data_IF_328663171434
#
_entry.id   IF_328663171434
#
_cell.length_a   1.000
_cell.length_b   1.000
_cell.length_c   1.000
_cell.angle_alpha   90.00
_cell.angle_beta   90.00
_cell.angle_gamma   90.00
#
_symmetry.space_group_name_H-M   'P 1'
#
loop_
_entity.id
_entity.type
_entity.pdbx_description
1 polymer ?
#
# COMPACT_ATOMS: atom_id res chain seq x y z
N UNK A 1 6.69 11.28 22.48
CA UNK A 1 8.22 11.38 21.56
C UNK A 1 7.52 10.38 20.58
N UNK A 2 7.57 10.86 19.45
CA UNK A 2 7.49 10.23 18.13
C UNK A 2 8.03 9.27 18.08
N UNK A 3 7.49 7.76 17.84
CA UNK A 3 8.08 6.53 17.70
C UNK A 3 9.17 6.07 16.82
N UNK A 4 8.95 6.95 15.93
CA UNK A 4 9.98 6.92 14.64
C UNK A 4 11.39 7.64 15.13
N UNK A 5 11.34 8.80 15.44
CA UNK A 5 12.67 9.43 16.26
C UNK A 5 12.54 8.90 17.29
N UNK A 6 12.38 7.98 17.90
CA UNK A 6 12.93 7.17 19.56
C UNK A 6 13.62 6.09 18.70
N UNK A 7 13.15 5.32 17.33
CA UNK A 7 13.54 4.36 16.86
C UNK A 7 15.38 4.55 16.26
N UNK A 8 15.08 5.71 15.44
CA UNK A 8 16.14 6.20 14.90
C UNK A 8 17.36 6.81 16.30
N UNK A 9 16.78 6.95 17.29
CA UNK A 9 17.76 7.61 18.37
C UNK A 9 18.51 6.54 18.81
N UNK A 10 17.61 5.87 19.18
CA UNK A 10 17.64 4.44 20.22
C UNK A 10 18.81 3.50 19.66
N UNK A 11 18.43 3.00 18.44
CA UNK A 11 19.21 2.09 17.68
C UNK A 11 19.70 2.03 16.55
N UNK A 12 19.81 3.27 16.09
CA UNK A 12 20.37 3.93 15.12
C UNK A 12 19.85 3.49 13.65
N UNK A 13 18.60 2.87 13.92
CA UNK A 13 17.91 2.35 12.58
C UNK A 13 18.04 3.40 11.52
N UNK A 14 18.40 3.73 10.05
CA UNK A 14 18.68 4.85 9.39
C UNK A 14 17.50 4.68 8.53
N UNK A 15 16.66 3.92 8.12
CA UNK A 15 15.35 4.19 7.57
C UNK A 15 14.39 3.43 7.86
N UNK A 16 13.11 3.98 8.03
CA UNK A 16 12.14 3.39 8.56
C UNK A 16 10.61 3.42 7.80
N UNK A 17 9.92 2.03 7.25
CA UNK A 17 8.86 2.71 6.82
C UNK A 17 7.80 2.09 7.34
N UNK A 18 6.64 2.67 8.06
CA UNK A 18 5.47 2.28 8.67
C UNK A 18 4.28 1.93 7.33
N UNK A 19 4.24 0.63 7.00
CA UNK A 19 3.64 0.40 5.77
C UNK A 19 2.11 0.84 6.01
N UNK A 20 1.45 1.24 7.05
CA UNK A 20 0.04 1.34 7.38
C UNK A 20 -1.00 1.92 8.39
N UNK A 21 -0.90 2.82 8.43
CA UNK A 21 -1.66 3.82 9.40
C UNK A 21 -2.84 4.26 9.06
N UNK A 22 -4.09 4.03 9.76
CA UNK A 22 -5.57 5.06 9.62
C UNK A 22 -4.88 6.06 10.92
N UNK A 23 -4.97 6.72 10.05
CA UNK A 23 -4.98 8.32 10.97
C UNK A 23 -5.90 8.91 11.26
N UNK A 24 -6.74 8.74 12.70
CA UNK A 24 -8.07 9.87 12.85
C UNK A 24 -8.06 11.39 11.78
N UNK A 25 -9.10 11.24 11.33
CA UNK A 25 -9.11 12.45 10.36
C UNK A 25 -8.36 13.75 11.06
N UNK A 26 -7.19 14.35 10.24
CA UNK A 26 -7.24 15.70 10.88
C UNK A 26 -7.35 17.02 9.96
N UNK A 27 -8.51 17.39 11.18
CA UNK A 27 -9.23 18.74 10.67
C UNK A 27 -7.98 19.50 9.76
N UNK A 28 -7.52 19.84 8.70
CA UNK A 28 -7.06 20.71 8.38
C UNK A 28 -7.89 21.38 7.10
N UNK A 29 -8.48 22.37 7.30
CA UNK A 29 -9.20 23.13 6.38
C UNK A 29 -8.71 23.30 4.49
N UNK A 30 -9.39 22.25 4.09
CA UNK A 30 -9.49 23.02 2.67
C UNK A 30 -10.81 22.14 1.79
N UNK A 31 -12.02 22.13 2.12
CA UNK A 31 -13.19 21.83 1.32
C UNK A 31 -12.92 21.80 0.04
N UNK A 32 -12.54 21.44 -1.14
CA UNK A 32 -12.78 21.58 -2.57
C UNK A 32 -14.04 20.97 -2.73
N UNK A 33 -15.53 21.08 -2.70
CA UNK A 33 -16.41 20.35 -2.74
C UNK A 33 -15.73 20.27 -4.42
N UNK A 34 -15.99 19.24 -5.09
CA UNK A 34 -16.78 18.65 -6.16
C UNK A 34 -17.94 18.46 -5.84
N UNK A 35 -18.68 19.35 -6.70
CA UNK A 35 -20.32 18.80 -6.35
C UNK A 35 -20.77 18.02 -7.62
N UNK A 36 -21.32 16.83 -7.57
CA UNK A 36 -21.78 16.28 -8.98
C UNK A 36 -23.13 16.22 -8.45
N UNK A 37 -24.07 17.17 -9.28
CA UNK A 37 -25.65 16.64 -8.26
C UNK A 37 -26.02 15.44 -9.32
N UNK A 38 -26.64 14.77 -8.47
CA UNK A 38 -27.59 13.72 -8.67
C UNK A 38 -28.72 13.80 -7.56
N UNK A 39 -30.16 13.91 -7.98
CA UNK A 39 -31.49 14.01 -7.43
C UNK A 39 -31.53 12.80 -6.82
N UNK A 40 -31.39 12.15 -5.76
CA UNK A 40 -32.37 11.27 -4.95
C UNK A 40 -31.63 11.42 -3.36
N UNK A 41 -32.51 12.06 -2.27
CA UNK A 41 -32.66 12.82 -1.20
C UNK A 41 -31.85 11.43 0.06
N UNK A 42 -30.41 10.85 -0.43
CA UNK A 42 -29.94 10.28 0.76
C UNK A 42 -29.25 10.90 1.12
N UNK A 43 -28.98 12.06 2.02
CA UNK A 43 -27.43 12.45 2.17
C UNK A 43 -26.59 11.06 3.70
N UNK A 44 -26.17 10.57 2.55
CA UNK A 44 -24.69 9.51 3.45
C UNK A 44 -23.72 10.65 2.53
N UNK A 45 -23.83 11.47 3.31
CA UNK A 45 -21.77 11.85 3.70
C UNK A 45 -21.07 10.96 3.70
N UNK A 46 -20.15 10.05 2.49
CA UNK A 46 -19.19 9.20 2.50
C UNK A 46 -17.89 9.86 2.66
N UNK A 47 -17.75 10.50 3.86
CA UNK A 47 -16.59 10.76 4.75
C UNK A 47 -15.24 9.94 3.57
N UNK A 48 -14.96 10.88 2.58
CA UNK A 48 -13.27 10.45 1.80
C UNK A 48 -12.24 10.09 2.58
N UNK A 49 -12.48 10.86 3.61
CA UNK A 49 -11.08 10.05 4.57
C UNK A 49 -10.85 8.92 5.32
N UNK A 50 -12.07 8.08 5.58
CA UNK A 50 -12.02 7.09 5.77
C UNK A 50 -11.25 5.96 4.73
N UNK A 51 -11.63 6.04 3.70
CA UNK A 51 -10.82 5.74 2.21
C UNK A 51 -9.28 5.76 1.92
N UNK A 52 -8.35 6.01 2.69
CA UNK A 52 -7.12 6.19 2.67
C UNK A 52 -6.18 5.97 3.74
N UNK A 53 -5.41 5.02 2.84
CA UNK A 53 -4.35 4.46 3.76
C UNK A 53 -2.92 4.74 3.90
N UNK A 54 -2.57 5.74 4.81
CA UNK A 54 -1.31 6.51 5.06
C UNK A 54 -0.26 5.55 5.18
N UNK A 55 0.95 5.64 4.31
CA UNK A 55 2.68 4.87 4.50
C UNK A 55 3.41 6.44 5.15
N UNK A 56 3.78 5.77 6.02
CA UNK A 56 4.83 6.61 6.54
C UNK A 56 6.38 6.51 6.56
N UNK A 57 7.04 7.30 6.38
CA UNK A 57 8.90 6.85 5.70
C UNK A 57 9.16 8.29 6.58
N UNK A 58 10.69 7.24 7.19
CA UNK A 58 11.93 8.64 7.44
C UNK A 58 12.80 8.03 7.41
N UNK A 59 14.05 8.81 6.41
CA UNK A 59 15.26 8.76 6.55
C UNK A 59 15.95 9.75 8.06
N UNK A 60 17.08 8.85 8.77
CA UNK A 60 17.61 9.89 9.82
C UNK A 60 18.92 10.85 9.26
N UNK A 61 18.74 11.93 10.11
CA UNK A 61 19.59 12.93 10.02
C UNK A 61 21.17 12.39 10.75
N UNK A 62 22.09 13.21 10.80
CA UNK A 62 23.42 12.80 11.33
C UNK A 62 23.29 13.53 12.42
N UNK A 63 22.28 14.07 13.15
CA UNK A 63 21.84 14.42 14.33
C UNK A 63 21.04 13.30 15.13
N UNK A 64 20.59 12.58 14.68
CA UNK A 64 19.41 11.30 14.95
C UNK A 64 17.98 11.95 14.63
N UNK A 65 17.76 12.86 14.16
CA UNK A 65 16.18 13.77 13.94
C UNK A 65 15.95 12.75 12.73
N UNK A 66 14.56 13.03 12.80
CA UNK A 66 13.76 12.08 11.59
C UNK A 66 13.59 13.01 10.87
N UNK A 67 13.41 12.73 9.40
CA UNK A 67 12.89 12.94 8.27
C UNK A 67 11.60 12.25 7.40
N UNK A 68 10.69 12.78 8.29
CA UNK A 68 9.18 12.68 7.83
C UNK A 68 8.97 12.69 6.36
N UNK A 69 8.11 11.45 5.85
CA UNK A 69 7.35 11.90 4.48
C UNK A 69 6.06 10.69 4.73
N UNK A 70 5.46 11.35 4.49
CA UNK A 70 4.05 10.19 4.02
C UNK A 70 3.53 10.11 2.63
N UNK A 71 2.64 8.85 2.07
CA UNK A 71 2.04 9.12 1.16
C UNK A 71 1.05 8.65 1.24
N UNK A 72 0.25 9.29 1.02
CA UNK A 72 -1.95 8.92 0.90
C UNK A 72 -1.97 8.04 -0.21
N UNK A 73 -2.46 6.90 -0.18
CA UNK A 73 -3.02 5.79 -1.17
C UNK A 73 -4.50 5.40 -0.97
N UNK A 74 -5.31 4.81 -1.65
CA UNK A 74 -7.00 4.68 -1.43
C UNK A 74 -7.14 3.02 -0.62
N UNK A 75 -7.60 3.29 -0.09
CA UNK A 75 -7.90 1.99 1.12
C UNK A 75 -8.54 1.13 -0.10
N UNK A 76 -8.27 0.13 -0.35
CA UNK A 76 -9.13 -1.09 -1.08
C UNK A 76 -10.08 -1.76 -0.06
N UNK A 77 -11.01 -2.12 -0.76
CA UNK A 77 -12.03 -2.64 -0.02
C UNK A 77 -11.87 -4.34 -0.09
N UNK A 78 -10.72 -4.81 -0.22
CA UNK A 78 -10.72 -6.45 0.00
C UNK A 78 -9.66 -6.65 0.64
N UNK A 79 -9.33 -7.97 1.33
CA UNK A 79 -8.76 -8.48 1.98
C UNK A 79 -7.46 -8.89 1.15
N UNK A 80 -6.15 -8.98 1.36
CA UNK A 80 -5.11 -9.17 0.22
C UNK A 80 -4.10 -10.00 0.85
N UNK A 81 -3.72 -11.77 0.73
CA UNK A 81 -2.60 -12.21 1.59
C UNK A 81 -1.30 -11.80 0.32
N UNK A 82 -0.13 -11.78 1.24
CA UNK A 82 1.25 -11.64 1.17
C UNK A 82 1.87 -10.23 0.20
N UNK A 83 0.30 -8.50 0.82
CA UNK A 83 0.64 -7.90 0.66
C UNK A 83 2.12 -6.95 0.68
N UNK A 84 2.52 -7.42 2.43
CA UNK A 84 3.86 -7.29 3.00
C UNK A 84 4.97 -7.68 2.59
N UNK A 85 4.82 -8.92 2.06
CA UNK A 85 5.87 -9.50 1.43
C UNK A 85 6.49 -8.80 0.10
N UNK A 86 5.83 -8.79 -0.56
CA UNK A 86 5.05 -7.85 -1.91
C UNK A 86 5.82 -6.46 -2.18
N UNK A 87 5.38 -5.61 -0.28
CA UNK A 87 5.84 -4.58 -0.30
C UNK A 87 7.56 -4.00 0.17
N UNK A 88 7.74 -5.26 1.29
CA UNK A 88 9.28 -5.12 0.97
C UNK A 88 10.05 -5.94 0.01
N UNK A 89 9.83 -6.76 -0.67
CA UNK A 89 10.45 -7.21 -1.93
C UNK A 89 10.39 -6.13 -2.94
N UNK A 90 9.57 -5.19 -3.06
CA UNK A 90 10.05 -4.50 -4.19
C UNK A 90 10.34 -2.90 -3.40
N UNK A 91 10.50 -2.80 -1.97
CA UNK A 91 11.20 -1.64 -1.67
C UNK A 91 12.71 -1.92 -1.87
N UNK A 92 13.59 -3.10 -1.46
CA UNK A 92 14.74 -3.66 -1.14
C UNK A 92 15.01 -3.03 -2.63
N UNK A 93 14.37 -3.42 -3.75
CA UNK A 93 15.01 -3.10 -5.76
C UNK A 93 14.59 -1.74 -5.56
N UNK A 94 13.18 -0.80 -5.15
CA UNK A 94 13.36 0.24 -5.55
C UNK A 94 13.95 1.21 -4.84
N UNK A 95 14.58 0.67 -3.99
CA UNK A 95 15.48 2.20 -2.92
C UNK A 95 16.62 2.20 -3.38
N UNK A 96 17.55 0.65 -4.11
CA UNK A 96 18.75 0.88 -4.74
C UNK A 96 18.34 1.91 -5.99
N UNK A 97 17.48 1.57 -6.91
CA UNK A 97 17.13 2.06 -7.89
C UNK A 97 17.37 3.55 -7.92
N UNK A 98 16.75 3.90 -6.84
CA UNK A 98 16.80 5.26 -5.99
C UNK A 98 17.90 5.97 -6.14
N UNK A 99 18.79 5.46 -5.28
CA UNK A 99 19.83 5.33 -4.59
C UNK A 99 21.41 5.63 -5.61
N UNK A 100 20.63 4.98 -7.28
CA UNK A 100 21.83 4.98 -8.50
C UNK A 100 21.36 6.40 -9.15
N UNK A 101 20.05 6.70 -8.87
CA UNK A 101 19.39 8.02 -9.46
C UNK A 101 19.62 8.80 -8.52
N UNK A 102 19.85 9.04 -7.81
CA UNK A 102 20.38 10.77 -6.63
C UNK A 102 21.78 10.87 -7.23
N UNK A 103 22.01 10.96 -7.97
CA UNK A 103 23.17 11.74 -8.62
C UNK A 103 23.12 12.92 -9.70
N UNK A 104 24.04 13.75 -9.44
CA UNK A 104 25.76 14.01 -8.98
C UNK A 104 25.74 14.48 -7.98
N UNK A 105 26.25 13.46 -6.96
CA UNK A 105 26.57 13.79 -5.23
C UNK A 105 28.22 12.95 -5.57
N UNK A 106 29.14 13.94 -4.84
CA UNK A 106 30.16 13.42 -4.07
C UNK A 106 30.23 13.49 -2.19
N UNK A 107 30.78 12.17 -2.29
CA UNK A 107 30.83 11.19 -2.60
C UNK A 107 29.46 10.57 -2.97
N UNK A 108 29.18 9.69 -3.99
CA UNK A 108 27.80 8.95 -4.70
C UNK A 108 27.24 8.44 -3.59
N UNK A 109 26.23 8.28 -3.30
CA UNK A 109 25.23 7.83 -2.33
C UNK A 109 25.07 6.64 -2.37
N UNK A 110 25.48 5.51 -3.39
CA UNK A 110 25.47 4.25 -3.42
C UNK A 110 26.55 3.71 -2.40
N UNK A 111 27.48 4.72 -2.40
CA UNK A 111 29.11 3.95 -1.65
C UNK A 111 29.13 4.20 -0.38
N UNK A 112 27.83 5.34 0.20
CA UNK A 112 27.66 5.77 1.64
C UNK A 112 27.44 4.39 2.24
N UNK A 113 27.42 4.23 3.76
CA UNK A 113 27.04 3.22 4.77
C UNK A 113 26.01 3.68 4.71
N UNK A 114 24.78 2.52 4.63
CA UNK A 114 23.19 2.56 5.19
C UNK A 114 22.78 3.19 3.80
N UNK A 115 22.96 4.08 2.56
CA UNK A 115 22.43 4.93 1.80
C UNK A 115 21.89 6.09 2.32
N UNK A 116 22.25 6.74 3.46
CA UNK A 116 22.05 7.95 4.28
C UNK A 116 21.88 8.94 3.34
N UNK A 117 20.85 9.92 2.85
CA UNK A 117 21.19 11.29 2.30
C UNK A 117 21.51 12.33 3.24
N UNK A 118 22.46 13.44 2.20
CA UNK A 118 22.74 14.23 3.35
C UNK A 118 21.75 15.17 4.28
N UNK A 119 21.80 15.64 5.03
CA UNK A 119 20.98 16.31 5.98
C UNK A 119 20.45 17.35 5.21
N UNK A 120 20.55 18.16 4.25
CA UNK A 120 19.94 19.34 3.45
C UNK A 120 19.08 18.46 2.28
N UNK A 121 19.18 16.98 2.31
CA UNK A 121 17.80 16.34 1.22
C UNK A 121 16.88 16.50 2.00
N UNK A 122 15.67 17.76 1.66
CA UNK A 122 14.26 16.98 2.19
C UNK A 122 13.60 15.76 1.82
N UNK A 123 12.45 15.58 3.14
CA UNK A 123 12.30 14.09 3.33
C UNK A 123 11.43 13.93 1.98
N UNK A 124 11.14 14.73 1.09
CA UNK A 124 10.20 14.64 -0.56
C UNK A 124 11.24 13.82 -1.22
N UNK A 125 12.75 14.22 -1.20
CA UNK A 125 13.97 13.77 -2.76
C UNK A 125 14.36 12.53 -1.58
N UNK A 126 14.31 12.54 -0.56
CA UNK A 126 14.64 10.96 -0.18
C UNK A 126 14.78 10.29 -0.76
N UNK A 127 15.95 9.05 -1.47
CA UNK A 127 15.84 7.46 -2.74
C UNK A 127 14.05 6.83 -1.92
N UNK A 128 14.60 6.87 -0.11
CA UNK A 128 13.27 5.95 0.55
C UNK A 128 12.14 6.57 0.07
N UNK A 129 11.55 8.15 -0.34
CA UNK A 129 10.29 8.53 -0.39
C UNK A 129 10.34 8.10 -1.97
N UNK A 130 11.16 8.16 -2.83
CA UNK A 130 11.25 7.87 -4.07
C UNK A 130 11.01 6.56 -4.61
N UNK A 131 11.42 5.76 -3.63
CA UNK A 131 11.32 3.88 -3.91
C UNK A 131 9.84 3.81 -3.47
N UNK A 132 9.53 4.45 -2.23
CA UNK A 132 8.00 4.35 -1.79
C UNK A 132 6.66 4.66 -2.68
N UNK A 133 7.03 6.03 -3.31
CA UNK A 133 5.82 6.37 -4.45
C UNK A 133 6.06 4.54 -5.55
N UNK A 134 6.93 4.55 -6.33
CA UNK A 134 6.83 3.65 -6.76
C UNK A 134 6.75 2.40 -6.89
N UNK A 135 7.03 1.92 -5.29
CA UNK A 135 6.60 0.44 -4.74
C UNK A 135 4.86 0.64 -4.67
N UNK A 136 4.58 1.95 -4.24
CA UNK A 136 2.84 2.07 -3.85
C UNK A 136 2.10 2.49 -5.38
N UNK A 137 3.29 2.78 -6.00
CA UNK A 137 2.43 2.70 -7.34
C UNK A 137 1.81 1.08 -8.20
N UNK A 138 3.32 0.40 -8.32
CA UNK A 138 2.71 -1.00 -8.40
C UNK A 138 2.14 -2.05 -7.58
N UNK A 139 2.01 -1.40 -6.50
CA UNK A 139 1.38 -2.33 -5.64
C UNK A 139 -0.17 -2.02 -5.95
N UNK A 140 -0.44 -0.56 -6.14
CA UNK A 140 -2.08 -0.34 -6.01
C UNK A 140 -2.61 -1.05 -7.63
N UNK A 141 -1.85 -0.80 -8.45
CA UNK A 141 -2.17 -1.18 -9.96
C UNK A 141 -2.13 -2.69 -9.78
N UNK A 142 -1.63 -3.69 -9.18
CA UNK A 142 -1.64 -4.83 -9.18
C UNK A 142 -2.91 -4.96 -8.34
N UNK A 143 -3.51 -4.81 -7.02
CA UNK A 143 -4.23 -5.33 -6.48
C UNK A 143 -5.50 -4.78 -6.92
N UNK A 144 -5.71 -3.88 -7.49
CA UNK A 144 -7.08 -3.17 -8.46
C UNK A 144 -6.97 -4.29 -9.58
N UNK A 145 -6.12 -4.84 -10.27
CA UNK A 145 -6.18 -6.17 -11.21
C UNK A 145 -6.66 -7.08 -10.48
N UNK A 146 -5.99 -7.44 -9.43
CA UNK A 146 -6.39 -8.77 -8.67
C UNK A 146 -7.41 -8.89 -8.31
N UNK A 147 -8.24 -7.58 -7.68
CA UNK A 147 -9.77 -7.44 -7.38
C UNK A 147 -10.22 -7.67 -8.56
N UNK A 148 -10.26 -6.94 -9.62
CA UNK A 148 -11.10 -7.00 -10.66
C UNK A 148 -11.46 -8.71 -11.00
N UNK A 149 -10.19 -8.91 -11.37
CA UNK A 149 -10.08 -10.55 -11.54
C UNK A 149 -10.76 -11.82 -10.33
N UNK A 150 -10.60 -11.40 -9.35
CA UNK A 150 -11.48 -11.74 -8.42
C UNK A 150 -12.85 -12.04 -8.46
N UNK A 151 -13.51 -10.49 -8.48
CA UNK A 151 -15.26 -10.36 -9.11
C UNK A 151 -15.57 -11.10 -9.95
N UNK A 152 -14.59 -11.27 -10.63
CA UNK A 152 -14.75 -11.46 -12.16
C UNK A 152 -14.79 -13.47 -12.00
N UNK A 153 -13.93 -13.56 -11.06
CA UNK A 153 -13.82 -15.28 -10.88
C UNK A 153 -14.86 -15.74 -10.12
N UNK A 154 -15.31 -15.18 -8.63
CA UNK A 154 -16.74 -15.07 -7.97
C UNK A 154 -18.12 -15.16 -8.78
N UNK A 155 -18.31 -14.15 -9.41
CA UNK A 155 -19.89 -14.66 -10.50
C UNK A 155 -19.74 -15.54 -10.86
N UNK A 156 -18.75 -16.15 -12.11
CA UNK A 156 -18.60 -17.04 -12.67
C UNK A 156 -18.83 -18.40 -12.27
N UNK A 157 -18.49 -18.42 -10.73
CA UNK A 157 -18.74 -19.62 -10.11
C UNK A 157 -20.02 -19.57 -9.44
N UNK A 158 -21.06 -17.90 -8.94
CA UNK A 158 -22.12 -18.45 -8.70
C UNK A 158 -23.18 -19.00 -9.90
N UNK A 159 -22.61 -18.87 -11.33
CA UNK A 159 -23.34 -18.87 -12.54
C UNK A 159 -23.60 -20.61 -12.77
N UNK A 160 -22.39 -21.19 -12.66
CA UNK A 160 -21.84 -22.69 -13.33
C UNK A 160 -21.71 -23.62 -12.28
N UNK A 161 -22.13 -23.42 -11.07
CA UNK A 161 -22.13 -24.61 -10.16
C UNK A 161 -23.45 -24.99 -9.05
N UNK A 162 -24.50 -25.59 -10.47
CA UNK A 162 -25.56 -26.45 -9.46
C UNK A 162 -24.96 -27.62 -8.28
N UNK A 163 -25.15 -27.44 -7.36
CA UNK A 163 -24.68 -27.57 -6.42
C UNK A 163 -24.84 -29.67 -6.14
N UNK A 164 -24.18 -30.10 -7.27
CA UNK A 164 -24.79 -31.51 -6.97
C UNK A 164 -23.19 -32.41 -6.37
N UNK A 165 -22.15 -31.90 -6.10
CA UNK A 165 -21.02 -32.80 -5.19
C UNK A 165 -21.41 -32.55 -4.04
N UNK A 166 -22.31 -32.10 -3.63
CA UNK A 166 -22.42 -32.61 -1.84
C UNK A 166 -23.84 -33.20 -1.62
N UNK A 167 -24.54 -33.19 -2.64
CA UNK A 167 -26.09 -33.56 -2.80
C UNK A 167 -26.56 -34.86 -1.59
N UNK A 168 -25.72 -35.77 -1.93
CA UNK A 168 -25.77 -36.90 -1.23
C UNK A 168 -25.49 -37.03 0.94
N UNK A 169 -25.14 -35.81 1.26
CA UNK A 169 -24.42 -35.31 2.48
C UNK A 169 -25.60 -35.09 3.33
N UNK A 170 -25.93 -35.63 4.40
CA UNK A 170 -26.50 -35.07 5.51
C UNK A 170 -26.90 -33.33 5.88
N UNK A 171 -27.94 -32.85 5.68
CA UNK A 171 -28.05 -31.22 5.76
C UNK A 171 -26.91 -30.48 6.48
N UNK A 172 -26.64 -30.95 7.52
CA UNK A 172 -25.91 -30.46 8.51
C UNK A 172 -24.36 -30.45 8.04
N UNK A 173 -24.15 -31.63 7.35
CA UNK A 173 -22.32 -32.01 6.57
C UNK A 173 -22.48 -31.10 5.31
N UNK A 174 -23.71 -30.80 4.63
CA UNK A 174 -23.43 -30.40 3.74
C UNK A 174 -23.41 -29.10 3.30
N UNK A 175 -24.62 -28.22 4.73
CA UNK A 175 -24.05 -26.94 5.30
C UNK A 175 -22.25 -26.54 5.22
N UNK A 176 -21.92 -27.33 6.34
CA UNK A 176 -20.48 -27.23 6.64
C UNK A 176 -19.64 -27.29 5.70
N UNK A 177 -19.65 -28.11 4.57
CA UNK A 177 -18.70 -28.63 3.34
C UNK A 177 -19.00 -27.05 2.44
N UNK A 178 -20.41 -26.37 2.09
CA UNK A 178 -20.62 -25.68 1.70
C UNK A 178 -19.74 -24.24 1.89
N UNK A 179 -20.15 -23.94 3.27
CA UNK A 179 -19.26 -22.81 3.73
C UNK A 179 -17.64 -22.72 3.85
N UNK A 180 -17.00 -24.09 4.09
CA UNK A 180 -16.06 -24.60 4.08
C UNK A 180 -14.99 -24.15 2.52
N UNK A 181 -16.27 -24.24 1.33
CA UNK A 181 -15.73 -24.32 0.42
C UNK A 181 -15.44 -23.14 -0.12
N UNK A 182 -17.05 -21.80 0.12
CA UNK A 182 -17.15 -20.54 -0.36
C UNK A 182 -15.66 -19.93 0.52
N UNK A 183 -15.30 -20.16 1.43
CA UNK A 183 -14.29 -19.50 2.33
C UNK A 183 -13.16 -19.96 1.74
N UNK A 184 -12.68 -21.17 1.08
CA UNK A 184 -11.55 -21.35 0.34
C UNK A 184 -11.42 -21.05 -0.65
N UNK A 185 -12.90 -20.58 -1.56
CA UNK A 185 -12.82 -19.83 -2.74
C UNK A 185 -12.18 -18.49 -2.43
N UNK A 186 -13.23 -17.79 -1.70
CA UNK A 186 -12.86 -16.11 -1.28
C UNK A 186 -11.66 -15.52 -0.92
N UNK A 187 -10.62 -17.27 -0.27
CA UNK A 187 -9.35 -17.19 0.12
C UNK A 187 -8.09 -17.38 -1.28
N UNK A 188 -8.41 -18.25 -1.79
CA UNK A 188 -7.85 -18.36 -3.01
C UNK A 188 -7.87 -16.85 -3.72
N UNK A 189 -9.13 -16.74 -4.48
CA UNK A 189 -9.48 -15.30 -5.13
C UNK A 189 -8.59 -14.10 -4.46
N UNK A 190 -8.63 -14.38 -3.47
CA UNK A 190 -8.06 -13.29 -2.75
C UNK A 190 -6.38 -13.34 -2.98
N UNK A 191 -5.65 -13.98 -3.61
CA UNK A 191 -4.58 -14.58 -3.55
C UNK A 191 -3.76 -13.33 -4.61
N UNK A 192 -2.52 -12.67 -4.37
CA UNK A 192 -2.09 -11.39 -5.04
C UNK A 192 -1.77 -12.17 -6.63
N UNK A 193 -2.06 -12.00 -7.41
CA UNK A 193 -1.84 -12.09 -9.21
C UNK A 193 -0.73 -11.61 -9.87
N UNK A 194 0.58 -11.47 -8.90
CA UNK A 194 1.85 -10.86 -9.34
C UNK A 194 2.36 -11.37 -10.89
N UNK A 195 2.63 -12.50 -10.70
CA UNK A 195 3.39 -13.01 -12.13
C UNK A 195 2.42 -12.63 -13.42
N UNK A 196 1.14 -12.51 -13.17
CA UNK A 196 0.25 -11.78 -14.90
C UNK A 196 0.42 -10.70 -14.38
N UNK A 197 0.92 -9.68 -14.07
CA UNK A 197 1.19 -8.30 -13.89
C UNK A 197 2.98 -7.73 -13.61
N UNK A 198 3.60 -8.41 -14.31
CA UNK A 198 5.06 -8.47 -13.93
C UNK A 198 5.64 -6.67 -14.51
N UNK A 199 4.82 -6.42 -15.82
CA UNK A 199 4.89 -5.41 -16.26
C UNK A 199 5.00 -4.18 -15.16
N UNK A 200 3.45 -4.23 -14.34
CA UNK A 200 2.95 -3.30 -13.82
C UNK A 200 4.34 -3.14 -12.40
N UNK A 201 5.13 -4.22 -12.22
CA UNK A 201 6.33 -3.45 -11.41
C UNK A 201 7.93 -3.23 -11.66
N UNK A 202 7.81 -3.90 -13.03
CA UNK A 202 8.49 -2.68 -13.47
C UNK A 202 8.54 -1.72 -14.03
N UNK A 203 7.54 -1.25 -14.64
CA UNK A 203 7.19 0.26 -15.42
C UNK A 203 5.97 0.75 -14.80
N UNK A 204 5.41 0.61 -12.90
CA UNK A 204 4.45 1.21 -12.26
C UNK A 204 4.11 2.89 -12.78
N UNK A 205 3.39 3.36 -13.42
CA UNK A 205 2.46 4.71 -13.29
C UNK A 205 2.54 5.52 -11.74
N UNK A 206 3.49 6.43 -11.33
CA UNK A 206 3.22 7.11 -10.30
C UNK A 206 2.12 8.13 -9.92
N UNK A 207 1.55 7.92 -9.20
CA UNK A 207 -0.09 8.32 -8.69
C UNK A 207 0.24 8.68 -7.48
N UNK A 208 1.22 8.31 -6.18
CA UNK A 208 0.82 8.87 -5.43
C UNK A 208 2.47 9.79 -5.35
N UNK A 209 2.67 10.65 -4.47
CA UNK A 209 3.69 11.33 -4.14
C UNK A 209 4.18 11.61 -2.67
N UNK A 210 5.31 11.71 -2.05
CA UNK A 210 5.36 11.83 -1.15
C UNK A 210 5.37 13.30 -0.56
N UNK A 211 4.92 13.66 0.55
CA UNK A 211 4.81 14.61 1.52
C UNK A 211 5.16 14.87 2.60
N UNK A 212 5.96 16.27 2.54
CA UNK A 212 6.69 16.57 3.95
C UNK A 212 5.79 16.13 5.39
N UNK A 213 5.65 15.34 6.37
CA UNK A 213 5.14 14.90 7.36
C UNK A 213 5.65 16.15 8.35
N UNK A 214 5.17 17.08 8.77
CA UNK A 214 5.67 17.87 10.29
C UNK A 214 4.44 17.49 11.15
N UNK A 215 5.04 16.83 12.26
CA UNK A 215 4.49 16.61 13.85
C UNK A 215 4.28 17.88 14.61
#
# INVERSE_FOLDING_TARGET
MDAVAAIHRNYTVPHIIVTSVQLPGTLSASSSTVSLATADDSVCTHDTRLNTLVVVGSTMKTDGSARLFKVDVPLMDCFFSGTGDMFAALMVARLREAVFAAEPMSPPLHELRSWVSPDHVPATQLPLAKATEKVLASMNAILEKTMIARSEELERYSETEEDTTFAELPEAERKTALAKRERLRRTKAAEIRLVRNVDLLKHPEIKYFAEEWCL
#
